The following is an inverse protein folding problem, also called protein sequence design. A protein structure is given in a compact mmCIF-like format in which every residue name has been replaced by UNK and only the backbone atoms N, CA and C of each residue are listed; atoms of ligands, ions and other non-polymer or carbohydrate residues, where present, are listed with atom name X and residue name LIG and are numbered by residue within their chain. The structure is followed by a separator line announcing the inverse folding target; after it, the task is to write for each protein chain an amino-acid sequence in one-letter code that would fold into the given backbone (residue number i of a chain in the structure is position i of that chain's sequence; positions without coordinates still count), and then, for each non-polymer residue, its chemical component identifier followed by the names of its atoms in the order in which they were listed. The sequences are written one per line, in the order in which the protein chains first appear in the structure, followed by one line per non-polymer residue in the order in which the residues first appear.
data_IF_525831989942
#
_entry.id   IF_525831989942
#
_cell.length_a   1.000
_cell.length_b   1.000
_cell.length_c   1.000
_cell.angle_alpha   90.00
_cell.angle_beta   90.00
_cell.angle_gamma   90.00
#
_symmetry.space_group_name_H-M   'P 1'
#
loop_
_entity.id
_entity.type
_entity.pdbx_description
1 polymer ?
#
# COMPACT_ATOMS: atom_id res chain seq x y z
N UNK A 1 22.28 -11.75 -20.52
CA UNK A 1 20.83 -11.88 -19.66
C UNK A 1 19.87 -11.27 -19.74
N UNK A 2 18.53 -10.93 -20.55
CA UNK A 2 17.41 -9.91 -19.81
C UNK A 2 16.57 -11.21 -19.47
N UNK A 3 16.66 -9.97 -17.82
CA UNK A 3 15.74 -10.99 -17.02
C UNK A 3 14.51 -10.14 -17.34
N UNK A 4 13.88 -11.17 -17.73
CA UNK A 4 11.93 -10.89 -18.16
C UNK A 4 11.56 -10.49 -16.78
N UNK A 5 11.53 -9.26 -16.38
CA UNK A 5 10.61 -8.90 -15.18
C UNK A 5 9.29 -8.51 -15.63
N UNK A 6 8.34 -9.61 -15.58
CA UNK A 6 7.44 -10.14 -16.11
C UNK A 6 5.99 -9.30 -15.09
N UNK A 7 6.13 -8.12 -15.53
CA UNK A 7 4.89 -7.60 -14.55
C UNK A 7 4.02 -8.54 -14.04
N UNK A 8 4.00 -9.22 -12.71
CA UNK A 8 2.87 -10.11 -11.66
C UNK A 8 1.98 -8.94 -11.61
N UNK A 9 0.99 -8.62 -11.88
CA UNK A 9 -0.05 -7.61 -11.77
C UNK A 9 -0.38 -8.41 -10.82
N UNK A 10 -0.51 -8.21 -9.37
CA UNK A 10 -0.92 -9.04 -8.18
C UNK A 10 -3.05 -9.41 -7.57
N UNK A 11 -2.88 -8.52 -8.91
CA UNK A 11 -4.04 -8.30 -8.32
C UNK A 11 -5.00 -6.48 -8.79
N UNK A 12 -5.77 -6.51 -9.76
CA UNK A 12 -6.49 -5.38 -9.71
C UNK A 12 -7.71 -5.67 -8.55
N UNK A 13 -8.10 -4.99 -7.70
CA UNK A 13 -9.09 -4.95 -6.73
C UNK A 13 -10.43 -4.23 -7.76
N UNK A 14 -10.76 -5.15 -8.80
CA UNK A 14 -11.68 -4.64 -9.73
C UNK A 14 -13.09 -4.80 -9.02
N UNK A 15 -13.19 -4.11 -8.21
CA UNK A 15 -13.88 -3.88 -7.15
C UNK A 15 -14.47 -2.28 -7.42
N UNK A 16 -15.77 -1.72 -7.74
CA UNK A 16 -16.88 -0.67 -8.09
C UNK A 16 -16.56 0.06 -6.54
N UNK A 17 -16.64 -0.40 -5.69
CA UNK A 17 -16.04 -0.11 -4.20
C UNK A 17 -15.10 0.53 -3.67
N UNK A 18 -15.02 1.39 -3.30
CA UNK A 18 -13.97 1.60 -2.68
C UNK A 18 -13.05 0.54 -1.56
N UNK A 19 -12.18 0.36 -1.35
CA UNK A 19 -11.27 -0.36 -0.32
C UNK A 19 -10.87 0.84 0.22
N UNK A 20 -10.65 -0.16 1.92
CA UNK A 20 -10.37 0.52 3.20
C UNK A 20 -9.16 -0.31 3.54
N UNK A 21 -8.04 -0.01 3.00
CA UNK A 21 -6.88 -0.41 3.44
C UNK A 21 -6.47 -0.10 4.96
N UNK A 22 -6.17 -1.32 5.92
CA UNK A 22 -5.29 -0.85 6.66
C UNK A 22 -3.86 -1.70 6.61
N UNK A 23 -2.58 -0.56 6.61
CA UNK A 23 -1.83 -0.85 5.77
C UNK A 23 -1.01 -0.18 7.07
N UNK A 24 0.08 -0.94 7.40
CA UNK A 24 1.27 -1.34 8.51
C UNK A 24 2.34 -1.02 8.21
N UNK A 25 2.85 0.25 8.21
CA UNK A 25 4.37 0.72 7.60
C UNK A 25 5.90 -0.05 8.78
N UNK A 26 6.87 -0.03 8.04
CA UNK A 26 7.73 -0.94 8.94
C UNK A 26 8.24 -0.02 10.04
N UNK A 27 8.19 1.31 9.64
CA UNK A 27 8.89 2.09 10.45
C UNK A 27 8.19 2.51 11.78
N UNK A 28 6.81 1.54 12.05
CA UNK A 28 5.68 1.79 12.75
C UNK A 28 4.53 2.91 12.33
N UNK A 29 4.35 3.75 11.39
CA UNK A 29 3.24 4.20 11.04
C UNK A 29 2.05 3.05 10.76
N UNK A 30 0.78 3.54 11.11
CA UNK A 30 -0.44 3.03 10.85
C UNK A 30 -1.31 3.89 9.80
N UNK A 31 -1.80 3.23 8.98
CA UNK A 31 -2.94 4.31 7.95
C UNK A 31 -4.03 3.58 7.63
N UNK A 32 -4.81 3.95 7.79
CA UNK A 32 -6.29 3.66 7.23
C UNK A 32 -6.47 4.43 5.99
N UNK A 33 -6.61 3.63 4.52
CA UNK A 33 -6.30 4.29 3.30
C UNK A 33 -6.84 3.60 2.29
N UNK A 34 -7.94 4.75 1.53
CA UNK A 34 -8.61 4.16 0.51
C UNK A 34 -7.71 4.40 -0.75
N UNK A 35 -7.82 3.34 -1.28
CA UNK A 35 -7.17 2.57 -2.56
C UNK A 35 -7.69 3.42 -3.89
N UNK A 36 -7.09 4.00 -4.70
CA UNK A 36 -7.21 4.28 -6.16
C UNK A 36 -6.59 2.85 -6.49
N UNK A 37 -6.84 3.04 -7.90
CA UNK A 37 -6.43 2.00 -8.69
C UNK A 37 -4.82 1.89 -9.18
N UNK A 38 -4.31 0.88 -9.54
CA UNK A 38 -2.66 0.82 -9.50
C UNK A 38 -2.14 1.92 -10.30
N UNK A 39 -0.74 2.11 -9.38
CA UNK A 39 0.03 3.05 -10.26
C UNK A 39 0.75 2.29 -11.32
N UNK A 40 1.12 3.15 -12.23
CA UNK A 40 1.91 2.89 -12.96
C UNK A 40 3.45 3.37 -12.57
N UNK A 41 4.10 1.77 -12.40
CA UNK A 41 5.57 2.18 -11.83
C UNK A 41 6.68 2.74 -13.12
N UNK A 42 6.52 2.64 -13.59
CA UNK A 42 7.04 3.01 -15.16
C UNK A 42 7.59 4.70 -14.89
N UNK A 43 6.99 5.27 -14.45
CA UNK A 43 6.94 6.73 -13.72
C UNK A 43 7.81 7.05 -13.25
N UNK A 44 7.84 6.04 -12.10
CA UNK A 44 8.78 5.86 -10.97
C UNK A 44 10.09 5.27 -10.55
N UNK A 45 10.28 4.28 -11.66
CA UNK A 45 11.36 3.53 -11.87
C UNK A 45 11.46 2.59 -10.98
N UNK A 46 10.32 2.06 -10.34
CA UNK A 46 10.55 1.34 -8.81
C UNK A 46 8.79 0.39 -8.95
N UNK A 47 9.25 -0.46 -9.22
CA UNK A 47 8.18 -1.90 -9.25
C UNK A 47 7.75 -2.11 -7.89
N UNK A 48 5.99 -2.66 -7.87
CA UNK A 48 5.19 -2.81 -6.80
C UNK A 48 4.97 -1.60 -5.76
N UNK A 49 4.81 -0.59 -6.42
CA UNK A 49 4.07 0.70 -5.58
C UNK A 49 2.79 0.80 -5.64
N UNK A 50 2.12 1.15 -4.72
CA UNK A 50 0.77 1.40 -4.68
C UNK A 50 0.14 3.18 -4.35
N UNK A 51 -0.92 3.48 -4.43
CA UNK A 51 -1.31 4.75 -4.26
C UNK A 51 -2.90 4.84 -3.48
N UNK A 52 -2.84 5.28 -2.45
CA UNK A 52 -3.99 5.66 -1.80
C UNK A 52 -4.12 7.02 -1.05
N UNK A 53 -5.03 7.40 -0.88
CA UNK A 53 -5.98 8.49 0.17
C UNK A 53 -6.12 8.20 1.19
N UNK A 54 -5.48 8.90 2.02
CA UNK A 54 -5.40 8.77 3.79
C UNK A 54 -6.46 8.99 4.02
N UNK A 55 -7.62 8.14 4.52
CA UNK A 55 -8.85 8.52 5.65
C UNK A 55 -8.27 8.72 7.00
N UNK A 56 -7.29 8.38 7.66
CA UNK A 56 -6.78 8.46 8.98
C UNK A 56 -5.49 7.74 9.05
N UNK A 57 -4.56 8.52 10.03
CA UNK A 57 -3.95 7.66 10.73
C UNK A 57 -4.32 7.56 12.14
N UNK A 58 -3.91 6.03 12.17
CA UNK A 58 -3.52 5.12 13.44
C UNK A 58 -2.74 5.16 14.63
N UNK A 59 -1.45 5.33 13.76
CA UNK A 59 -0.28 5.34 14.61
C UNK A 59 0.86 6.35 14.01
N UNK A 60 1.45 7.16 14.21
CA UNK A 60 2.50 8.07 13.88
C UNK A 60 3.25 8.30 15.28
N UNK A 61 4.32 7.30 15.36
CA UNK A 61 5.82 7.56 15.79
C UNK A 61 6.48 9.08 16.09
N UNK A 62 6.86 9.71 14.30
CA UNK A 62 7.31 10.36 14.13
C UNK A 62 6.77 11.48 13.90
N UNK A 63 5.43 11.85 14.18
CA UNK A 63 4.40 12.97 13.92
C UNK A 63 4.93 13.73 12.87
N UNK A 64 4.45 12.84 11.48
CA UNK A 64 5.12 13.04 10.08
C UNK A 64 3.50 13.36 9.93
N UNK A 65 3.23 15.10 9.21
CA UNK A 65 1.87 15.54 8.84
C UNK A 65 1.04 14.74 7.63
N UNK A 66 1.12 13.83 8.10
CA UNK A 66 -0.07 12.89 7.12
C UNK A 66 -1.60 13.25 7.79
N UNK A 67 -2.28 14.17 6.91
CA UNK A 67 -3.57 14.46 6.71
C UNK A 67 -4.59 13.88 5.93
N UNK A 68 -6.01 13.66 6.26
CA UNK A 68 -6.89 13.22 6.03
C UNK A 68 -7.20 14.05 4.38
N UNK A 69 -7.19 13.17 3.09
CA UNK A 69 -7.07 13.59 1.65
C UNK A 69 -5.98 13.48 1.25
N UNK A 70 -4.80 13.48 2.11
CA UNK A 70 -3.95 13.37 1.24
C UNK A 70 -3.29 11.84 0.32
N UNK A 71 -2.96 12.23 -0.73
CA UNK A 71 -2.07 10.85 -1.21
C UNK A 71 -0.99 10.15 -0.57
N UNK A 72 -0.66 8.94 -0.77
CA UNK A 72 0.54 8.48 -0.21
C UNK A 72 0.97 7.39 -1.07
N UNK A 73 2.21 7.48 -1.03
CA UNK A 73 2.39 6.56 -2.32
C UNK A 73 3.46 5.63 -1.16
N UNK A 74 3.65 4.40 -1.19
CA UNK A 74 3.73 3.64 -0.55
C UNK A 74 4.39 2.48 -1.29
N UNK A 75 5.31 1.32 -1.16
CA UNK A 75 6.19 0.64 -1.61
C UNK A 75 6.09 -0.88 -1.04
N UNK A 76 5.91 -2.08 -1.53
CA UNK A 76 6.11 -3.25 -0.70
C UNK A 76 7.00 -3.09 0.27
N UNK A 77 8.54 -3.23 -0.13
CA UNK A 77 9.12 -3.01 0.83
C UNK A 77 9.42 -2.01 1.86
N UNK A 78 8.35 -1.24 2.37
CA UNK A 78 8.45 -0.46 3.14
C UNK A 78 7.13 -0.69 4.00
N UNK A 79 6.56 -1.57 3.72
CA UNK A 79 5.13 -2.06 4.22
C UNK A 79 5.72 -3.49 4.78
N UNK A 80 4.89 -3.19 6.49
CA UNK A 80 4.51 -4.71 6.91
C UNK A 80 3.81 -5.55 6.92
N UNK A 81 2.78 -5.18 6.87
CA UNK A 81 1.45 -6.03 6.39
C UNK A 81 0.06 -4.77 6.13
N UNK A 82 -0.80 -5.53 4.89
CA UNK A 82 -2.05 -4.97 4.40
C UNK A 82 -3.25 -5.60 4.53
N UNK A 83 -3.88 -5.01 5.48
CA UNK A 83 -5.30 -5.89 5.00
C UNK A 83 -6.30 -4.68 4.64
N UNK A 84 -7.35 -5.82 4.04
CA UNK A 84 -8.43 -5.01 3.54
C UNK A 84 -9.73 -5.04 4.56
N UNK A 85 -10.13 -4.26 5.08
CA UNK A 85 -10.97 -4.25 5.98
C UNK A 85 -12.42 -4.13 6.00
N UNK A 86 -12.63 -3.90 4.04
CA UNK A 86 -13.60 -4.00 3.89
C UNK A 86 -14.40 -5.56 3.15
N UNK A 87 -13.48 -6.24 3.17
CA UNK A 87 -13.24 -7.81 3.12
C UNK A 87 -12.97 -8.56 4.59
N UNK A 88 -12.27 -8.08 5.51
CA UNK A 88 -11.31 -8.33 5.87
C UNK A 88 -10.09 -9.52 5.54
N UNK A 89 -9.69 -9.41 4.39
CA UNK A 89 -8.93 -10.07 3.44
C UNK A 89 -7.00 -9.43 3.80
N UNK A 90 -6.45 -10.20 4.40
CA UNK A 90 -5.07 -10.28 4.40
C UNK A 90 -4.08 -9.93 3.43
N UNK A 91 -4.02 -9.18 2.62
CA UNK A 91 -3.70 -8.42 0.98
C UNK A 91 -2.14 -9.20 0.85
N UNK A 92 -1.40 -8.76 1.99
CA UNK A 92 -0.12 -8.47 2.08
C UNK A 92 0.80 -8.77 3.50
N UNK A 93 1.83 -9.43 3.78
CA UNK A 93 2.39 -9.68 5.14
C UNK A 93 3.99 -9.62 4.22
N UNK A 94 4.81 -8.96 4.76
CA UNK A 94 5.90 -8.79 4.91
C UNK A 94 6.36 -10.39 5.55
N UNK A 95 7.85 -11.22 4.31
CA UNK A 95 8.31 -12.39 4.99
C UNK A 95 9.01 -11.97 6.27
N UNK A 96 8.71 -12.43 7.34
CA UNK A 96 9.71 -12.40 8.90
C UNK A 96 10.86 -12.53 8.19
N UNK A 97 12.11 -11.49 8.06
CA UNK A 97 13.25 -12.19 7.90
C UNK A 97 13.97 -12.36 8.96
N UNK A 98 15.11 -13.69 8.76
CA UNK A 98 15.08 -14.75 9.52
C UNK A 98 16.51 -13.81 10.09
#
# INVERSE_FOLDING_TARGET
MITDQTHKLLGILESREAHILHVEMRDGEVFLLKIHGPIDTSIYGSAGGWNAEVISMVSDPDNKFHKPGNGLDFYEYDVKSVTDTTTNELLFEAASGS
#
